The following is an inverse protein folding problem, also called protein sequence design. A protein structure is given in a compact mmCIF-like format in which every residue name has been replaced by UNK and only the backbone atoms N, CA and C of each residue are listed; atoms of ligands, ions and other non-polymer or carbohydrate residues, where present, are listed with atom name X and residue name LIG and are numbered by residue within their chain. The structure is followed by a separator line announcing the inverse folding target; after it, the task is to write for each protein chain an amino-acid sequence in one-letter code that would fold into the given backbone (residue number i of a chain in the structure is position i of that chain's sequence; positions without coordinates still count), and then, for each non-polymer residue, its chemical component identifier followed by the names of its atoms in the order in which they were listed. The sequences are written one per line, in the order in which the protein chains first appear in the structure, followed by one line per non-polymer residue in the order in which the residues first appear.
data_IF_750473395397
#
_entry.id   IF_750473395397
#
_cell.length_a   1.000
_cell.length_b   1.000
_cell.length_c   1.000
_cell.angle_alpha   90.00
_cell.angle_beta   90.00
_cell.angle_gamma   90.00
#
_symmetry.space_group_name_H-M   'P 1'
#
loop_
_entity.id
_entity.type
_entity.pdbx_description
1 polymer ?
#
# COMPACT_ATOMS: atom_id res chain seq x y z
N UNK A 1 20.86 -26.87 2.84
CA UNK A 1 20.56 -27.37 1.69
C UNK A 1 21.51 -26.40 1.16
N UNK A 2 22.60 -26.95 -0.01
CA UNK A 2 23.58 -25.63 -0.55
C UNK A 2 23.44 -25.09 -1.40
N UNK A 3 22.02 -25.50 -2.30
CA UNK A 3 21.25 -24.93 -2.85
C UNK A 3 20.20 -23.84 -2.71
N UNK A 4 20.26 -23.71 -1.36
CA UNK A 4 19.64 -22.54 -1.13
C UNK A 4 19.98 -21.21 -0.28
N UNK A 5 19.89 -20.09 -0.73
CA UNK A 5 20.83 -18.81 0.10
C UNK A 5 19.10 -18.33 0.39
N UNK A 6 19.15 -17.94 1.32
CA UNK A 6 18.09 -16.89 2.39
C UNK A 6 18.92 -15.67 2.72
N UNK A 7 18.50 -14.54 1.96
CA UNK A 7 18.92 -13.15 2.03
C UNK A 7 17.75 -12.32 2.94
N UNK A 8 17.90 -12.59 4.39
CA UNK A 8 17.22 -11.82 5.72
C UNK A 8 17.55 -10.00 5.10
N UNK A 9 16.68 -9.38 5.72
CA UNK A 9 16.74 -8.04 5.64
C UNK A 9 16.93 -6.94 4.57
N UNK A 10 16.39 -8.18 3.50
CA UNK A 10 16.46 -7.26 1.96
C UNK A 10 15.26 -7.05 1.44
N UNK A 11 15.49 -6.03 0.90
CA UNK A 11 13.58 -5.73 -0.38
C UNK A 11 14.40 -5.44 -1.22
N UNK A 12 13.56 -6.49 -2.40
CA UNK A 12 13.74 -6.32 -4.26
C UNK A 12 13.02 -5.02 -4.22
N UNK A 13 14.26 -4.14 -4.84
CA UNK A 13 13.88 -2.81 -5.22
C UNK A 13 13.40 -2.53 -6.55
N UNK A 14 13.75 -3.39 -7.39
CA UNK A 14 13.95 -3.33 -9.21
C UNK A 14 13.76 -4.60 -9.58
N UNK A 15 12.93 -4.55 -10.96
CA UNK A 15 12.99 -5.90 -11.80
C UNK A 15 13.04 -5.44 -13.42
N UNK A 16 13.95 -6.04 -14.21
CA UNK A 16 14.34 -5.89 -15.38
C UNK A 16 14.66 -6.77 -15.84
N UNK A 17 14.20 -6.61 -17.36
CA UNK A 17 14.58 -7.79 -18.38
C UNK A 17 13.29 -8.69 -18.44
N UNK A 18 11.87 -8.48 -18.04
CA UNK A 18 10.94 -9.34 -17.62
C UNK A 18 11.44 -9.96 -16.43
N UNK A 19 11.58 -9.57 -15.40
CA UNK A 19 12.25 -10.37 -13.98
C UNK A 19 13.27 -11.14 -14.01
N UNK A 20 14.17 -11.49 -15.61
CA UNK A 20 15.45 -11.77 -15.75
C UNK A 20 16.43 -11.53 -14.74
N UNK A 21 16.70 -10.18 -14.55
CA UNK A 21 17.35 -9.35 -13.79
C UNK A 21 16.99 -8.70 -12.36
N UNK A 22 16.72 -9.12 -11.50
CA UNK A 22 16.40 -8.52 -10.12
C UNK A 22 17.25 -7.71 -9.40
N UNK A 23 17.22 -7.02 -8.52
CA UNK A 23 18.11 -6.37 -7.80
C UNK A 23 17.27 -5.92 -6.40
N UNK A 24 18.33 -6.24 -5.17
CA UNK A 24 18.02 -6.16 -4.11
C UNK A 24 18.82 -5.16 -3.23
N UNK A 25 18.68 -4.69 -1.93
CA UNK A 25 19.29 -3.57 -1.60
C UNK A 25 19.07 -4.25 0.30
N UNK A 26 19.82 -4.46 0.96
CA UNK A 26 19.97 -4.28 2.60
C UNK A 26 19.75 -3.55 3.13
N UNK A 27 18.45 -3.36 4.16
CA UNK A 27 18.28 -2.62 5.13
C UNK A 27 19.46 -2.25 5.73
N UNK A 28 20.33 -2.35 5.67
CA UNK A 28 21.75 -1.98 6.60
C UNK A 28 22.03 -1.08 5.19
N UNK A 29 22.51 0.12 5.21
CA UNK A 29 22.77 1.40 4.71
C UNK A 29 24.03 1.13 4.11
N UNK A 30 25.04 0.29 5.04
CA UNK A 30 26.53 0.25 4.84
C UNK A 30 26.81 -1.20 4.17
N UNK A 31 26.09 -2.16 3.74
CA UNK A 31 26.24 -2.93 3.09
C UNK A 31 25.25 -3.01 1.64
N UNK A 32 25.95 -3.44 0.29
CA UNK A 32 25.63 -3.22 -1.08
C UNK A 32 24.96 -3.65 -1.25
N UNK A 33 24.56 -3.38 -2.03
CA UNK A 33 23.10 -3.50 -3.09
C UNK A 33 23.63 -5.15 -4.23
N UNK A 34 22.67 -6.01 -4.39
CA UNK A 34 23.06 -7.35 -4.77
C UNK A 34 22.15 -7.36 -6.08
N UNK A 35 22.47 -8.25 -6.83
CA UNK A 35 21.76 -8.18 -8.81
C UNK A 35 21.40 -9.79 -8.25
N UNK A 36 20.70 -10.14 -8.96
CA UNK A 36 20.39 -12.12 -9.41
C UNK A 36 19.96 -12.03 -10.52
N UNK A 37 20.44 -13.06 -11.15
CA UNK A 37 19.84 -13.75 -12.43
C UNK A 37 19.20 -14.93 -12.54
N UNK A 38 17.72 -14.59 -12.69
CA UNK A 38 16.75 -15.60 -12.18
C UNK A 38 16.43 -16.34 -13.59
N UNK A 39 16.73 -17.33 -13.37
CA UNK A 39 15.97 -18.46 -14.59
C UNK A 39 14.34 -18.69 -14.47
N UNK A 40 13.68 -18.26 -12.89
CA UNK A 40 12.20 -18.24 -12.81
C UNK A 40 12.48 -17.56 -11.58
N UNK A 41 10.59 -16.87 -11.96
CA UNK A 41 10.82 -15.25 -10.24
C UNK A 41 9.33 -16.13 -9.82
N UNK A 42 9.23 -16.32 -8.77
CA UNK A 42 8.31 -16.61 -7.59
C UNK A 42 7.97 -15.21 -6.74
N UNK A 43 6.72 -14.48 -6.79
CA UNK A 43 6.23 -13.51 -6.34
C UNK A 43 5.58 -13.66 -5.69
N UNK A 44 5.79 -13.67 -4.05
CA UNK A 44 5.23 -14.01 -3.00
C UNK A 44 4.99 -12.79 -2.13
N UNK A 45 4.55 -11.33 -2.52
CA UNK A 45 4.54 -10.10 -1.45
C UNK A 45 3.99 -10.15 -0.54
N UNK A 46 2.43 -10.56 -1.03
CA UNK A 46 1.33 -11.04 0.21
C UNK A 46 0.44 -9.73 -0.65
N UNK A 47 0.05 -8.71 0.36
CA UNK A 47 -1.14 -8.15 0.44
C UNK A 47 -1.57 -7.09 1.75
N UNK A 48 -1.99 -5.47 1.34
CA UNK A 48 -1.50 -4.85 2.60
C UNK A 48 -3.04 -3.95 2.63
N UNK A 49 -3.15 -4.24 3.60
CA UNK A 49 -4.58 -2.82 4.18
C UNK A 49 -4.80 -1.82 3.57
N UNK A 50 -5.57 -1.34 2.65
CA UNK A 50 -5.70 0.32 2.53
C UNK A 50 -6.70 0.89 3.83
N UNK A 51 -5.86 1.92 4.19
CA UNK A 51 -6.55 2.65 5.04
C UNK A 51 -7.94 3.35 4.44
N UNK A 52 -8.83 3.57 5.65
CA UNK A 52 -10.25 3.52 5.71
C UNK A 52 -10.54 5.40 4.88
N UNK A 53 -11.15 5.68 4.13
CA UNK A 53 -11.78 6.91 3.40
C UNK A 53 -12.23 7.88 4.06
N UNK A 54 -12.04 8.00 5.70
CA UNK A 54 -12.73 9.24 6.43
C UNK A 54 -11.98 9.84 7.02
N UNK A 55 -12.90 10.95 7.90
CA UNK A 55 -12.07 12.25 8.21
C UNK A 55 -11.05 11.41 9.47
N UNK A 56 -9.73 11.89 9.81
CA UNK A 56 -8.52 11.49 11.00
C UNK A 56 -8.31 10.08 10.81
N UNK A 57 -8.21 9.63 9.35
CA UNK A 57 -7.57 7.79 8.82
C UNK A 57 -6.14 8.13 9.13
N UNK A 58 -5.45 9.28 9.38
CA UNK A 58 -4.04 9.69 9.39
C UNK A 58 -3.71 9.81 10.67
N UNK A 59 -4.72 10.09 11.34
CA UNK A 59 -4.42 10.27 13.06
C UNK A 59 -3.30 9.42 13.22
N UNK A 60 -2.26 9.86 14.90
CA UNK A 60 -1.71 8.57 15.34
C UNK A 60 -2.25 7.72 15.88
N UNK A 61 -1.88 6.28 15.56
CA UNK A 61 -3.11 5.54 16.09
C UNK A 61 -3.89 4.68 15.48
N UNK A 62 -3.84 5.22 14.10
CA UNK A 62 -4.44 4.57 13.58
C UNK A 62 -3.31 3.73 12.71
N UNK A 63 -3.83 1.94 12.05
CA UNK A 63 -2.75 1.16 11.95
C UNK A 63 -3.31 0.29 10.86
N UNK A 64 -2.52 -0.60 10.44
CA UNK A 64 -3.31 -1.84 9.84
C UNK A 64 -3.07 -3.15 10.25
N UNK A 65 -3.72 -3.99 10.32
CA UNK A 65 -3.52 -5.17 11.21
C UNK A 65 -2.54 -6.04 10.93
N UNK A 66 -1.33 -5.76 10.14
CA UNK A 66 -0.14 -6.73 10.03
C UNK A 66 0.68 -5.61 10.84
N UNK A 67 0.50 -4.46 11.17
CA UNK A 67 1.37 -3.57 12.03
C UNK A 67 0.76 -3.66 13.56
N UNK A 68 -0.55 -4.15 14.22
CA UNK A 68 -0.98 -4.03 15.07
C UNK A 68 -0.48 -5.73 15.26
N UNK A 69 -0.64 -6.71 14.47
CA UNK A 69 0.73 -7.62 15.05
C UNK A 69 1.74 -7.88 15.27
N UNK A 70 2.45 -6.92 14.42
CA UNK A 70 3.97 -7.12 14.79
C UNK A 70 4.03 -6.55 16.03
N UNK A 71 3.43 -5.59 16.43
CA UNK A 71 3.71 -4.75 17.88
C UNK A 71 3.14 -5.56 18.96
N UNK A 72 2.03 -5.82 18.99
CA UNK A 72 1.65 -7.33 20.02
C UNK A 72 2.29 -8.39 19.83
N UNK A 73 2.77 -9.54 18.94
CA UNK A 73 3.32 -9.95 19.11
C UNK A 73 4.68 -10.30 18.88
N UNK A 74 5.68 -9.87 17.76
CA UNK A 74 6.81 -9.51 17.14
C UNK A 74 7.34 -8.39 18.63
N UNK A 75 6.99 -7.51 18.84
CA UNK A 75 7.63 -6.18 19.84
C UNK A 75 7.49 -6.26 21.00
N UNK A 76 5.76 -7.35 21.72
CA UNK A 76 5.55 -7.31 23.22
C UNK A 76 4.83 -5.89 23.31
N UNK A 77 4.25 -5.28 22.56
CA UNK A 77 4.00 -3.36 22.83
C UNK A 77 2.32 -3.77 22.02
N UNK A 78 1.31 -3.52 22.87
CA UNK A 78 -0.09 -3.22 22.52
C UNK A 78 -0.24 -2.23 21.38
N UNK A 79 -1.02 -2.67 20.59
CA UNK A 79 -1.59 -1.47 19.85
C UNK A 79 -1.78 -0.13 20.45
N UNK A 80 -2.77 -0.62 21.65
CA UNK A 80 -3.66 0.39 22.42
C UNK A 80 -3.83 -0.18 23.37
N UNK A 81 -4.64 0.91 24.40
CA UNK A 81 -5.30 0.28 25.48
C UNK A 81 -6.73 -0.65 25.37
N UNK A 82 -7.66 0.55 24.25
CA UNK A 82 -8.83 0.20 23.81
C UNK A 82 -8.95 0.53 22.49
N UNK A 83 -8.86 -0.82 21.76
CA UNK A 83 -8.81 -0.79 20.46
C UNK A 83 -9.82 -0.70 19.26
N UNK A 84 -10.53 -0.20 18.49
CA UNK A 84 -11.22 -0.68 17.20
C UNK A 84 -10.69 -0.88 16.40
N UNK A 85 -11.41 -2.17 15.93
CA UNK A 85 -10.90 -3.09 14.82
C UNK A 85 -11.84 -2.97 13.66
N UNK A 86 -11.76 -2.05 12.51
CA UNK A 86 -12.50 -2.05 11.40
C UNK A 86 -12.12 -3.24 10.22
N UNK A 87 -13.01 -3.51 8.99
CA UNK A 87 -12.96 -3.84 8.21
C UNK A 87 -13.65 -4.58 6.94
N UNK A 88 -13.38 -5.63 6.13
CA UNK A 88 -14.04 -5.74 4.86
C UNK A 88 -14.39 -7.63 4.90
N UNK A 89 -14.46 -7.95 6.04
CA UNK A 89 -15.14 -9.00 6.07
C UNK A 89 -13.94 -9.99 7.23
N UNK A 90 -12.33 -9.22 7.46
CA UNK A 90 -11.34 -10.32 8.48
C UNK A 90 -11.91 -9.40 9.86
N UNK A 91 -12.26 -8.43 9.85
CA UNK A 91 -12.25 -7.58 11.40
C UNK A 91 -12.54 -8.48 13.17
N UNK A 92 -13.63 -9.33 12.16
CA UNK A 92 -13.63 -10.56 14.03
C UNK A 92 -12.63 -11.35 13.88
N UNK A 93 -12.21 -12.22 12.94
CA UNK A 93 -10.95 -12.72 13.41
C UNK A 93 -10.05 -11.94 13.51
N UNK A 94 -9.55 -10.70 12.92
CA UNK A 94 -8.18 -10.04 13.68
C UNK A 94 -8.73 -9.84 14.86
N UNK A 95 -10.12 -9.44 15.08
CA UNK A 95 -9.80 -8.85 17.01
C UNK A 95 -9.94 -10.08 17.81
N UNK A 96 -10.36 -11.53 16.98
CA UNK A 96 -10.08 -12.68 18.43
C UNK A 96 -8.45 -12.58 18.14
N UNK A 97 -7.90 -12.76 17.71
CA UNK A 97 -6.04 -12.75 17.37
C UNK A 97 -5.64 -11.80 18.16
N UNK A 98 -6.54 -10.32 18.65
CA UNK A 98 -5.86 -9.34 19.23
C UNK A 98 -6.24 -9.58 20.81
N UNK A 99 -7.47 -10.35 20.77
CA UNK A 99 -7.79 -10.42 22.44
C UNK A 99 -6.93 -11.40 22.66
N UNK A 100 -6.41 -12.31 21.75
CA UNK A 100 -5.85 -13.74 22.62
C UNK A 100 -4.30 -13.07 22.73
N UNK A 101 -3.93 -12.14 22.03
CA UNK A 101 -2.92 -11.37 23.00
C UNK A 101 -2.72 -10.49 23.79
N UNK A 102 -3.62 -10.36 24.16
CA UNK A 102 -4.57 -9.28 26.19
C UNK A 102 -5.03 -8.22 25.66
N UNK A 103 -5.11 -7.86 24.44
CA UNK A 103 -5.79 -6.76 24.13
C UNK A 103 -7.23 -6.01 24.14
N UNK A 104 -7.75 -5.06 24.57
CA UNK A 104 -8.87 -4.34 24.87
C UNK A 104 -9.64 -3.77 23.55
N UNK A 105 -10.60 -4.89 23.02
CA UNK A 105 -11.15 -4.96 21.76
C UNK A 105 -12.29 -4.21 22.30
N UNK A 106 -12.39 -2.91 21.76
CA UNK A 106 -14.00 -1.92 22.08
C UNK A 106 -15.10 -1.85 21.32
N UNK A 107 -14.57 -2.51 20.00
CA UNK A 107 -15.53 -2.34 18.94
C UNK A 107 -14.86 -2.95 17.84
N UNK A 108 -16.05 -3.55 16.96
CA UNK A 108 -15.97 -4.71 15.64
C UNK A 108 -16.49 -4.26 14.70
N UNK A 109 -16.53 -3.86 13.33
CA UNK A 109 -17.78 -3.71 12.47
C UNK A 109 -16.97 -3.26 11.35
N UNK A 110 -17.83 -3.28 10.23
CA UNK A 110 -17.62 -3.24 8.93
C UNK A 110 -17.05 -1.67 8.75
N UNK A 111 -15.89 -1.52 7.85
CA UNK A 111 -15.18 -0.06 7.57
C UNK A 111 -16.32 1.07 7.10
N UNK A 112 -17.05 0.02 6.53
CA UNK A 112 -18.63 0.97 5.59
C UNK A 112 -19.27 1.60 6.98
N UNK A 113 -19.33 0.98 8.02
CA UNK A 113 -20.11 2.02 8.91
C UNK A 113 -19.13 2.90 9.44
N UNK A 114 -17.78 2.95 9.16
CA UNK A 114 -16.63 4.27 10.21
C UNK A 114 -17.14 5.72 9.34
N UNK A 115 -17.03 6.40 10.18
CA UNK A 115 -17.51 7.57 9.10
C UNK A 115 -16.74 9.20 9.95
N UNK A 116 -15.73 8.90 10.43
CA UNK A 116 -14.95 9.74 11.53
C UNK A 116 -14.01 8.94 12.25
N UNK A 117 -12.36 9.32 12.54
CA UNK A 117 -12.34 9.15 13.99
C UNK A 117 -11.70 10.12 14.23
N UNK A 118 -11.35 10.20 15.62
CA UNK A 118 -11.56 11.19 16.32
C UNK A 118 -10.13 11.60 17.05
N UNK A 119 -9.60 12.27 16.63
CA UNK A 119 -8.36 12.96 17.34
C UNK A 119 -7.77 13.74 16.77
N UNK A 120 -6.69 14.50 17.56
CA UNK A 120 -5.29 15.41 16.58
C UNK A 120 -4.25 15.04 16.96
N UNK A 121 -3.58 15.11 18.19
CA UNK A 121 -2.13 14.27 18.34
C UNK A 121 -2.08 12.73 18.72
N UNK A 122 -3.63 11.92 18.46
CA UNK A 122 -3.84 10.40 18.89
C UNK A 122 -4.94 10.73 18.34
N UNK A 123 -5.56 8.74 18.39
CA UNK A 123 -7.15 8.89 18.79
C UNK A 123 -7.61 8.67 19.52
N UNK A 124 -8.75 9.13 19.56
CA UNK A 124 -9.27 9.27 20.80
C UNK A 124 -10.62 8.75 20.99
N UNK A 125 -11.43 8.82 19.71
CA UNK A 125 -12.55 8.15 19.36
C UNK A 125 -13.10 7.73 17.84
N UNK A 126 -13.85 7.01 17.84
CA UNK A 126 -14.45 6.92 16.44
C UNK A 126 -15.82 6.87 16.03
N UNK A 127 -15.97 7.56 15.38
CA UNK A 127 -18.23 7.69 14.99
C UNK A 127 -18.06 6.88 14.09
N UNK A 128 -19.03 5.95 14.79
CA UNK A 128 -19.81 4.50 13.84
C UNK A 128 -21.22 4.77 13.72
N UNK A 129 -21.77 6.12 13.81
CA UNK A 129 -23.36 6.18 13.99
C UNK A 129 -23.68 6.34 14.79
N UNK A 130 -22.51 6.09 16.40
CA UNK A 130 -22.48 6.51 17.81
C UNK A 130 -20.81 6.57 17.95
N UNK A 131 -20.72 7.46 18.75
CA UNK A 131 -18.83 7.62 19.33
C UNK A 131 -18.56 6.35 20.39
N UNK A 132 -17.81 6.00 19.81
CA UNK A 132 -17.02 4.63 20.87
C UNK A 132 -15.58 5.52 21.12
N UNK A 133 -15.48 5.38 22.40
CA UNK A 133 -14.39 5.56 22.85
C UNK A 133 -12.87 4.81 22.26
N UNK A 134 -11.60 5.35 22.01
CA UNK A 134 -10.66 4.24 21.60
C UNK A 134 -9.55 4.81 21.83
N UNK A 135 -8.16 4.51 22.10
CA UNK A 135 -6.82 4.90 21.36
C UNK A 135 -6.15 4.69 20.42
N UNK A 136 -6.57 3.54 19.64
CA UNK A 136 -6.34 2.66 18.72
C UNK A 136 -7.52 2.42 17.58
N UNK A 137 -6.98 2.35 16.15
CA UNK A 137 -7.95 2.13 15.10
C UNK A 137 -7.38 0.74 14.59
N UNK A 138 -7.63 -0.14 14.44
CA UNK A 138 -6.74 -0.72 13.40
C UNK A 138 -7.73 -1.62 11.93
N UNK A 139 -7.17 -1.40 10.80
CA UNK A 139 -8.03 -1.89 9.56
C UNK A 139 -7.72 -2.72 9.20
N UNK A 140 -8.64 -3.61 9.15
CA UNK A 140 -8.22 -5.04 8.11
C UNK A 140 -8.89 -5.18 7.13
N UNK A 141 -7.96 -4.55 5.29
CA UNK A 141 -9.11 -4.44 4.44
C UNK A 141 -9.56 -3.37 3.98
N UNK A 142 -9.79 -2.73 2.89
CA UNK A 142 -9.87 -3.58 2.27
C UNK A 142 -8.40 -3.98 1.56
N UNK A 143 -8.23 -5.74 1.30
CA UNK A 143 -6.79 -5.71 1.07
C UNK A 143 -6.13 -5.59 -0.85
N UNK A 144 -5.37 -5.28 -1.18
CA UNK A 144 -4.71 -5.30 -2.31
C UNK A 144 -3.51 -5.63 -2.41
N UNK A 145 -3.45 -6.23 -3.47
CA UNK A 145 -1.61 -7.11 -3.77
C UNK A 145 -0.81 -5.37 -4.23
N UNK A 146 0.44 -5.16 -3.89
CA UNK A 146 1.09 -4.09 -4.34
C UNK A 146 1.73 -4.31 -5.54
N UNK A 147 1.18 -3.83 -6.63
CA UNK A 147 1.60 -4.11 -7.60
C UNK A 147 2.95 -3.54 -8.77
N UNK A 148 3.14 -3.39 -7.75
CA UNK A 148 4.88 -2.88 -8.05
C UNK A 148 5.96 -3.41 -8.80
N UNK A 149 6.01 -4.79 -8.58
CA UNK A 149 6.94 -5.43 -8.79
C UNK A 149 6.54 -6.10 -9.92
N UNK A 150 5.24 -6.67 -10.03
CA UNK A 150 4.56 -7.22 -11.31
C UNK A 150 4.41 -6.22 -12.48
N UNK A 151 4.47 -5.21 -12.50
CA UNK A 151 4.03 -3.94 -13.20
C UNK A 151 5.69 -3.68 -13.51
N UNK A 152 6.88 -3.62 -12.87
CA UNK A 152 8.40 -3.43 -13.16
C UNK A 152 8.68 -4.72 -13.89
N UNK A 153 8.12 -5.93 -14.25
CA UNK A 153 8.39 -7.03 -14.72
C UNK A 153 7.54 -6.89 -16.07
N UNK A 154 6.07 -6.62 -16.26
CA UNK A 154 5.24 -7.12 -17.74
C UNK A 154 4.91 -5.44 -18.36
N UNK A 155 5.73 -4.52 -17.77
CA UNK A 155 5.06 -3.65 -18.05
C UNK A 155 5.80 -3.14 -19.31
N UNK A 156 4.94 -2.53 -20.67
CA UNK A 156 5.73 -2.26 -22.06
C UNK A 156 5.09 -0.50 -22.51
N UNK A 157 5.73 -0.11 -23.31
CA UNK A 157 5.36 1.25 -23.81
C UNK A 157 6.16 2.22 -23.74
N UNK A 158 6.16 2.92 -24.78
CA UNK A 158 7.39 3.90 -25.20
C UNK A 158 7.19 5.31 -24.57
N UNK A 159 5.61 5.72 -24.47
CA UNK A 159 5.37 7.10 -24.01
C UNK A 159 4.72 7.00 -22.58
N UNK A 160 4.08 6.09 -22.64
CA UNK A 160 3.69 5.64 -20.84
C UNK A 160 3.75 4.01 -21.04
N UNK A 161 3.83 3.76 -19.79
CA UNK A 161 4.00 2.23 -19.31
C UNK A 161 2.63 1.86 -18.94
N UNK A 162 2.44 0.57 -19.52
CA UNK A 162 0.77 -0.40 -19.28
C UNK A 162 1.44 -1.42 -19.04
N UNK A 163 0.93 -2.01 -18.19
CA UNK A 163 1.11 -3.07 -17.93
C UNK A 163 0.47 -4.36 -18.55
N UNK A 164 1.27 -5.71 -18.59
CA UNK A 164 1.11 -6.81 -19.93
C UNK A 164 0.83 -8.39 -18.92
N UNK A 165 0.76 -9.13 -19.96
CA UNK A 165 0.68 -10.42 -19.07
C UNK A 165 2.24 -10.63 -18.53
N UNK A 166 2.32 -11.35 -17.73
CA UNK A 166 3.29 -11.95 -16.80
C UNK A 166 4.07 -13.15 -18.02
N UNK A 167 5.47 -12.52 -17.63
CA UNK A 167 6.00 -13.85 -18.66
C UNK A 167 5.70 -15.20 -17.76
N UNK A 168 5.75 -15.91 -18.91
CA UNK A 168 5.96 -17.76 -18.17
C UNK A 168 6.66 -18.24 -17.36
N UNK A 169 7.87 -17.69 -17.12
CA UNK A 169 8.47 -18.01 -15.96
C UNK A 169 8.57 -17.20 -14.61
N UNK A 170 7.87 -16.48 -14.79
CA UNK A 170 7.39 -15.53 -13.41
C UNK A 170 6.12 -16.23 -12.73
N UNK A 171 5.64 -16.37 -11.68
CA UNK A 171 4.83 -16.66 -10.89
C UNK A 171 4.14 -15.84 -9.86
N UNK A 172 2.56 -15.49 -9.46
CA UNK A 172 1.69 -14.72 -8.72
C UNK A 172 1.94 -15.57 -7.64
N UNK A 173 2.17 -15.96 -6.40
CA UNK A 173 1.03 -17.16 -5.07
C UNK A 173 0.88 -16.43 -3.81
N UNK A 174 -0.05 -17.28 -3.24
CA UNK A 174 -0.17 -16.78 -1.85
C UNK A 174 -0.87 -15.56 -2.08
N UNK A 175 -0.99 -14.85 -0.81
CA UNK A 175 -1.86 -13.51 -0.69
C UNK A 175 -1.78 -12.80 -1.86
N UNK A 176 -0.76 -12.85 -2.67
CA UNK A 176 -0.73 -11.69 -3.81
C UNK A 176 -0.99 -12.13 -4.95
N UNK A 177 -1.65 -13.54 -5.38
CA UNK A 177 -2.56 -13.86 -6.06
C UNK A 177 -3.74 -13.91 -5.37
N UNK A 178 -4.56 -13.48 -4.52
CA UNK A 178 -5.55 -13.82 -3.90
C UNK A 178 -6.66 -13.09 -4.74
N UNK A 179 -6.04 -11.62 -5.56
CA UNK A 179 -6.94 -10.81 -6.03
C UNK A 179 -7.59 -9.65 -4.98
N UNK A 180 -7.70 -8.59 -6.26
CA UNK A 180 -7.86 -7.03 -5.03
C UNK A 180 -9.00 -6.71 -4.50
N UNK A 181 -9.16 -6.42 -3.24
CA UNK A 181 -10.82 -5.92 -2.78
C UNK A 181 -10.94 -4.94 -3.28
N UNK A 182 -12.48 -4.38 -3.03
CA UNK A 182 -13.04 -3.07 -4.22
C UNK A 182 -12.78 -2.42 -2.86
N UNK A 183 -12.31 -0.76 -2.75
CA UNK A 183 -11.97 0.17 -1.80
C UNK A 183 -13.44 0.56 -1.62
N UNK A 184 -13.90 0.75 -0.56
CA UNK A 184 -15.56 1.48 0.09
C UNK A 184 -14.91 2.87 0.16
N UNK A 185 -15.76 3.59 -1.13
CA UNK A 185 -15.74 5.27 -1.13
C UNK A 185 -17.54 5.37 -0.68
N UNK A 186 -16.78 6.24 0.80
CA UNK A 186 -18.35 6.80 1.19
C UNK A 186 -18.76 7.96 0.37
N UNK A 187 -20.01 8.03 0.39
CA UNK A 187 -20.85 8.79 -0.03
C UNK A 187 -21.92 9.62 0.59
N UNK A 188 -21.82 11.03 1.02
CA UNK A 188 -20.39 12.05 0.43
C UNK A 188 -19.51 11.25 1.00
N UNK A 189 -18.25 11.67 0.09
CA UNK A 189 -16.92 11.53 -0.09
C UNK A 189 -16.28 13.20 1.11
N UNK A 190 -16.46 13.52 1.96
CA UNK A 190 -15.38 14.15 2.70
C UNK A 190 -14.51 14.90 2.27
N UNK A 191 -13.98 16.18 1.61
CA UNK A 191 -13.06 16.94 1.43
C UNK A 191 -12.16 17.38 2.24
N UNK A 192 -12.33 16.77 3.38
CA UNK A 192 -10.91 17.05 4.47
C UNK A 192 -10.21 15.66 4.66
N UNK A 193 -10.73 14.06 4.39
CA UNK A 193 -10.38 13.31 4.01
C UNK A 193 -8.45 13.39 3.04
N UNK A 194 -7.81 12.80 4.42
CA UNK A 194 -5.97 13.45 3.79
C UNK A 194 -6.44 11.42 2.82
N UNK A 195 -5.97 11.72 1.51
CA UNK A 195 -5.67 10.51 0.55
C UNK A 195 -4.16 10.24 0.35
N UNK A 196 -3.23 11.21 0.54
CA UNK A 196 -1.87 11.02 0.41
C UNK A 196 -1.13 11.91 1.95
N UNK A 197 -0.90 11.29 3.07
CA UNK A 197 -0.42 12.10 4.23
C UNK A 197 0.92 12.38 3.50
N UNK A 198 1.80 12.02 2.81
CA UNK A 198 2.89 12.04 2.82
C UNK A 198 3.38 13.98 1.88
N UNK A 199 2.12 14.02 1.02
CA UNK A 199 2.41 15.04 0.32
C UNK A 199 1.17 16.32 0.53
N UNK A 200 0.12 15.84 1.83
CA UNK A 200 -0.86 16.33 2.38
C UNK A 200 -1.85 16.45 1.47
N UNK A 201 -2.23 15.90 0.48
CA UNK A 201 -3.20 15.71 -0.96
C UNK A 201 -4.67 15.21 0.22
N UNK A 202 -5.45 15.68 -0.17
CA UNK A 202 -6.71 15.91 0.23
C UNK A 202 -7.67 15.21 -0.43
N UNK A 203 -9.15 14.54 -0.33
CA UNK A 203 -9.79 13.94 -1.30
C UNK A 203 -10.25 15.16 -2.07
N UNK A 204 -10.66 16.32 -1.32
CA UNK A 204 -10.97 17.32 -1.66
C UNK A 204 -10.82 18.30 -2.87
N UNK A 205 -9.24 18.37 -2.89
CA UNK A 205 -7.88 18.58 -4.00
C UNK A 205 -8.15 17.70 -5.02
N UNK A 206 -8.45 16.21 -5.22
CA UNK A 206 -8.34 15.44 -6.21
C UNK A 206 -9.60 15.66 -6.96
N UNK A 207 -11.01 15.54 -5.83
CA UNK A 207 -12.09 16.20 -6.42
C UNK A 207 -12.34 17.32 -7.34
N UNK A 208 -11.76 18.23 -6.58
CA UNK A 208 -11.79 19.34 -7.68
C UNK A 208 -10.83 19.42 -8.80
N UNK A 209 -10.19 18.42 -9.30
CA UNK A 209 -9.36 18.01 -10.56
C UNK A 209 -10.27 17.11 -11.11
N UNK A 210 -11.29 16.27 -10.82
CA UNK A 210 -12.13 15.40 -11.22
C UNK A 210 -13.03 15.67 -11.58
N UNK A 211 -13.90 16.96 -11.05
CA UNK A 211 -14.61 18.05 -11.46
C UNK A 211 -15.07 18.74 -12.17
N UNK A 212 -13.03 19.11 -12.78
CA UNK A 212 -13.05 20.39 -14.22
C UNK A 212 -12.73 19.02 -14.97
N UNK A 213 -12.70 18.23 -14.86
CA UNK A 213 -12.67 17.04 -16.01
C UNK A 213 -11.65 16.34 -16.26
N UNK A 214 -10.77 16.61 -15.21
CA UNK A 214 -9.21 15.35 -15.41
C UNK A 214 -10.15 14.39 -15.11
N UNK A 215 -9.46 13.41 -15.80
CA UNK A 215 -10.19 11.50 -15.68
C UNK A 215 -8.77 10.49 -15.91
N UNK A 216 -7.81 11.27 -16.07
CA UNK A 216 -6.03 10.52 -15.96
C UNK A 216 -5.34 10.53 -14.99
N UNK A 217 -5.27 9.18 -14.16
CA UNK A 217 -4.42 9.11 -13.35
C UNK A 217 -2.83 9.46 -12.72
N UNK A 218 -2.56 9.73 -14.09
CA UNK A 218 -0.81 10.10 -14.60
C UNK A 218 -1.08 11.52 -14.39
N UNK A 219 -1.97 12.41 -14.96
CA UNK A 219 -2.27 13.68 -14.70
C UNK A 219 -2.25 13.69 -13.40
N UNK A 220 -3.46 13.69 -12.91
CA UNK A 220 -4.37 13.76 -11.53
C UNK A 220 -2.57 14.00 -10.55
N UNK A 221 -1.69 12.21 -10.52
CA UNK A 221 -0.77 12.50 -9.82
C UNK A 221 0.35 14.03 -10.01
N UNK A 222 0.25 14.32 -11.22
CA UNK A 222 1.00 15.49 -11.53
C UNK A 222 0.61 16.92 -11.04
N UNK A 223 -0.65 17.07 -10.84
CA UNK A 223 -1.57 18.19 -10.76
C UNK A 223 -1.43 18.12 -9.07
N UNK A 224 -1.47 17.11 -8.24
CA UNK A 224 -1.57 16.86 -6.72
C UNK A 224 -0.63 16.93 -5.95
N UNK A 225 0.34 15.85 -6.52
CA UNK A 225 1.58 15.34 -5.97
C UNK A 225 0.86 13.95 -5.16
N UNK A 226 -0.19 13.38 -5.80
CA UNK A 226 -0.62 12.37 -4.73
C UNK A 226 -0.05 10.88 -5.41
N UNK A 227 0.83 10.20 -4.44
CA UNK A 227 1.80 9.36 -3.97
C UNK A 227 2.90 9.91 -4.26
N UNK A 228 3.69 10.81 -4.48
CA UNK A 228 4.84 11.10 -5.27
C UNK A 228 5.71 10.80 -3.70
N UNK A 229 5.31 10.50 -2.47
CA UNK A 229 5.75 10.48 -1.01
C UNK A 229 6.96 9.06 -1.10
N UNK A 230 7.75 9.22 -0.35
CA UNK A 230 9.02 7.58 -0.16
C UNK A 230 7.86 6.47 -0.29
N UNK A 231 6.39 6.35 0.10
CA UNK A 231 5.60 5.15 0.04
C UNK A 231 5.67 4.62 -1.52
N UNK A 232 5.92 6.14 -2.42
CA UNK A 232 6.17 5.33 -3.95
C UNK A 232 4.82 4.98 -4.72
N UNK A 233 3.59 5.77 -3.84
CA UNK A 233 2.08 5.84 -4.63
C UNK A 233 1.49 4.30 -3.85
N UNK A 234 1.57 3.78 -2.86
CA UNK A 234 1.35 2.81 -2.37
C UNK A 234 0.84 3.56 -1.07
N UNK A 235 -0.46 3.51 -0.17
CA UNK A 235 -1.51 3.01 -0.90
C UNK A 235 -2.18 4.04 -1.64
N UNK A 236 -1.93 5.26 -1.93
CA UNK A 236 -2.59 6.39 -2.41
C UNK A 236 -2.98 6.18 -3.77
N UNK A 237 -2.45 5.88 -4.38
CA UNK A 237 -2.69 5.69 -5.87
C UNK A 237 -4.50 4.64 -6.15
N UNK A 238 -3.97 3.77 -5.17
CA UNK A 238 -5.39 2.55 -5.10
C UNK A 238 -6.62 3.56 -4.54
N UNK A 239 -6.63 4.72 -3.64
CA UNK A 239 -7.85 5.26 -3.28
C UNK A 239 -7.60 5.74 -4.34
N UNK A 240 -6.90 7.31 -4.86
CA UNK A 240 -7.06 7.94 -6.09
C UNK A 240 -8.30 7.21 -7.15
N UNK A 241 -7.51 5.83 -7.49
CA UNK A 241 -8.23 5.26 -8.34
C UNK A 241 -9.79 4.81 -7.91
N UNK A 242 -10.13 4.38 -6.60
CA UNK A 242 -11.80 4.34 -6.05
C UNK A 242 -11.97 5.17 -6.37
N UNK A 243 -11.99 6.98 -5.77
CA UNK A 243 -12.37 8.34 -6.06
C UNK A 243 -12.96 8.44 -7.43
N UNK A 244 -11.75 7.85 -7.93
CA UNK A 244 -11.88 8.56 -9.33
C UNK A 244 -13.30 7.43 -10.14
N UNK A 245 -13.36 6.38 -9.75
CA UNK A 245 -13.91 5.33 -10.24
C UNK A 245 -15.16 5.87 -9.73
N UNK A 246 -15.64 6.15 -8.55
CA UNK A 246 -16.90 6.04 -7.79
C UNK A 246 -17.16 7.57 -8.36
N UNK A 247 -16.36 8.82 -8.58
CA UNK A 247 -16.73 10.01 -9.10
C UNK A 247 -17.34 9.89 -10.73
N UNK A 248 -16.65 9.44 -11.32
CA UNK A 248 -16.70 9.04 -12.60
C UNK A 248 -17.64 8.41 -13.14
N UNK A 249 -17.88 7.15 -11.91
CA UNK A 249 -19.27 5.79 -12.72
C UNK A 249 -18.62 4.98 -13.50
N UNK A 250 -16.98 5.31 -13.61
CA UNK A 250 -16.37 4.39 -14.68
C UNK A 250 -15.49 3.01 -13.57
N UNK A 251 -16.12 1.47 -14.24
CA UNK A 251 -15.00 0.54 -13.29
C UNK A 251 -13.61 1.01 -13.14
N UNK A 252 -12.80 0.74 -11.88
CA UNK A 252 -11.47 0.81 -11.27
C UNK A 252 -10.76 -0.01 -12.47
N UNK A 253 -10.44 -1.51 -13.12
CA UNK A 253 -10.16 -1.45 -14.08
C UNK A 253 -9.86 -1.08 -15.08
N UNK A 254 -10.89 -0.39 -15.56
CA UNK A 254 -11.05 0.50 -17.01
C UNK A 254 -9.91 1.84 -16.46
N UNK A 255 -9.52 2.30 -15.53
CA UNK A 255 -8.64 3.40 -14.91
C UNK A 255 -6.98 2.71 -15.37
N UNK A 256 -6.42 3.42 -15.97
CA UNK A 256 -4.75 2.93 -15.96
C UNK A 256 -4.24 3.68 -14.94
N UNK A 257 -3.08 2.70 -13.93
CA UNK A 257 -2.30 3.22 -13.06
C UNK A 257 -1.12 3.96 -13.82
N UNK A 258 -0.78 4.95 -12.33
CA UNK A 258 -0.04 5.71 -12.57
C UNK A 258 1.37 4.33 -12.71
N UNK A 259 2.57 4.83 -13.62
CA UNK A 259 4.01 3.78 -13.86
C UNK A 259 4.47 3.64 -12.12
N UNK A 260 4.56 2.14 -12.07
CA UNK A 260 5.60 1.96 -11.06
C UNK A 260 6.84 1.93 -11.59
N UNK A 261 8.03 2.52 -10.94
CA UNK A 261 9.44 2.88 -11.57
C UNK A 261 10.73 2.09 -10.21
N UNK A 262 11.64 1.44 -10.96
CA UNK A 262 12.60 1.00 -9.50
C UNK A 262 13.18 2.65 -9.15
N UNK A 263 13.63 2.96 -7.93
CA UNK A 263 13.22 1.76 -6.58
C UNK A 263 12.02 1.95 -6.07
N UNK A 264 11.69 0.84 -5.60
CA UNK A 264 10.23 0.36 -4.68
C UNK A 264 10.43 0.89 -3.50
N UNK A 265 11.79 1.07 -2.74
CA UNK A 265 12.15 1.65 -1.49
C UNK A 265 12.99 2.17 -1.72
N UNK A 266 13.33 3.45 -1.19
CA UNK A 266 14.74 4.50 -1.32
C UNK A 266 15.77 3.41 -0.86
N UNK A 267 16.91 3.84 -2.00
CA UNK A 267 18.09 3.28 -1.86
C UNK A 267 19.31 4.31 -1.70
N UNK A 268 20.37 3.94 -0.41
CA UNK A 268 21.20 5.19 -0.73
C UNK A 268 22.07 4.88 -1.65
N UNK A 269 22.65 6.23 -2.11
CA UNK A 269 23.79 6.68 -3.54
C UNK A 269 24.82 5.75 -3.75
N UNK A 270 25.09 5.43 -2.24
CA UNK A 270 26.65 4.41 -2.39
C UNK A 270 25.98 2.87 -2.83
N UNK A 271 24.73 2.42 -2.01
CA UNK A 271 24.34 1.19 -2.61
C UNK A 271 23.78 1.58 -3.91
N UNK A 272 23.45 2.34 -4.53
CA UNK A 272 23.17 2.41 -6.16
C UNK A 272 24.76 2.41 -6.93
N UNK A 273 26.05 3.31 -6.49
CA UNK A 273 26.78 3.24 -6.79
C UNK A 273 27.26 1.87 -7.00
N UNK A 274 27.01 1.09 -6.15
CA UNK A 274 27.83 -0.27 -5.92
C UNK A 274 27.40 -1.21 -7.13
N UNK A 275 26.35 -1.27 -7.49
CA UNK A 275 25.92 -1.37 -9.03
C UNK A 275 26.21 -1.32 -10.55
N UNK A 276 27.65 -0.25 -10.06
CA UNK A 276 28.14 0.04 -11.06
C UNK A 276 29.09 -1.37 -12.16
N UNK A 277 29.05 -1.97 -11.70
CA UNK A 277 29.71 -3.27 -12.56
C UNK A 277 28.54 -4.44 -12.86
N UNK A 278 26.95 -4.18 -12.63
CA UNK A 278 25.90 -4.82 -13.34
C UNK A 278 25.30 -4.12 -14.08
N UNK A 279 24.90 -3.13 -14.44
CA UNK A 279 24.79 -1.84 -15.50
C UNK A 279 25.97 -1.62 -16.82
N UNK A 280 26.04 -2.60 -17.78
CA UNK A 280 26.45 -2.06 -19.10
C UNK A 280 26.03 -0.94 -19.48
N UNK A 281 26.18 0.19 -19.69
CA UNK A 281 25.76 1.65 -20.24
C UNK A 281 25.35 0.95 -21.36
N UNK A 282 24.12 1.49 -21.93
CA UNK A 282 23.81 1.02 -23.24
C UNK A 282 24.85 1.57 -24.36
N UNK A 283 25.02 0.82 -25.38
CA UNK A 283 26.10 1.22 -26.53
C UNK A 283 25.00 2.00 -27.74
#
# INVERSE_FOLDING_TARGET
NPSVALFCGMELFGCYREGRLLVAAPHDHEAGAVAFDAGRVVIATGRRSIPPLVPGSHVPGVMDAHAAFELAAGCGVMPGRAIAVVGTGAEGLIAERLRAFGAEVVHVGPVTALRRIVGRARVRAIDVGRMVRCDAVVHAGPWRADPGLVFQIAAEGLFQLAPDDLPGHVAVVGAAAAGDESIPVPAPLSSDVLVCPCMDVTAGELLSHIDAGETDPEVLKRLTSCGMGPCQGFPCWESMLAILAARTGRPVEALRRPSHRPPRRAITVAQAAGLCGIVEPDR
#
